data_IF_298536270900
#
_entry.id   IF_298536270900
#
_cell.length_a   1.000
_cell.length_b   1.000
_cell.length_c   1.000
_cell.angle_alpha   90.00
_cell.angle_beta   90.00
_cell.angle_gamma   90.00
#
_symmetry.space_group_name_H-M   'P 1'
#
loop_
_entity.id
_entity.type
_entity.pdbx_description
1 polymer ?
#
# COMPACT_ATOMS: atom_id res chain seq x y z
N UNK A 1 9.01 -7.27 -14.36
CA UNK A 1 8.15 -7.76 -13.69
C UNK A 1 6.93 -6.75 -13.71
N UNK A 2 7.18 -5.33 -13.80
CA UNK A 2 6.02 -4.26 -13.70
C UNK A 2 5.38 -4.08 -15.01
N UNK A 3 6.21 -4.25 -16.25
CA UNK A 3 5.37 -4.17 -17.68
C UNK A 3 4.91 -5.37 -17.66
N UNK A 4 4.81 -6.94 -16.92
CA UNK A 4 3.94 -7.75 -17.17
C UNK A 4 3.10 -7.89 -16.21
N UNK A 5 2.97 -7.32 -15.07
CA UNK A 5 1.71 -6.89 -14.08
C UNK A 5 1.11 -5.99 -14.44
N UNK A 6 1.42 -4.92 -14.87
CA UNK A 6 0.48 -3.99 -15.61
C UNK A 6 -1.01 -5.03 -16.70
N UNK A 7 0.30 -5.47 -17.72
CA UNK A 7 -0.36 -6.04 -18.69
C UNK A 7 -1.64 -7.15 -18.28
N UNK A 8 -1.30 -7.58 -17.56
CA UNK A 8 -1.95 -8.97 -16.74
C UNK A 8 -2.98 -8.37 -15.90
N UNK A 9 -2.82 -7.29 -15.28
CA UNK A 9 -4.41 -6.91 -14.51
C UNK A 9 -5.19 -5.91 -15.45
N UNK A 10 -6.59 -6.68 -15.26
CA UNK A 10 -7.88 -5.92 -15.44
C UNK A 10 -7.84 -4.55 -15.35
N UNK A 11 -8.28 -3.87 -16.57
CA UNK A 11 -8.51 -2.43 -16.74
C UNK A 11 -8.91 -1.30 -15.55
N UNK A 12 -9.65 -2.23 -15.05
CA UNK A 12 -10.02 -1.42 -13.51
C UNK A 12 -9.30 -1.53 -12.90
N UNK A 13 -8.59 -2.24 -12.66
CA UNK A 13 -7.66 -2.64 -11.25
C UNK A 13 -6.06 -1.91 -11.68
N UNK A 14 -5.65 -1.88 -13.05
CA UNK A 14 -4.36 -0.93 -13.33
C UNK A 14 -4.34 0.24 -12.54
N UNK A 15 -5.61 1.31 -12.16
CA UNK A 15 -4.54 2.49 -11.39
C UNK A 15 -4.72 2.08 -10.06
N UNK A 16 -5.03 1.01 -9.17
CA UNK A 16 -4.85 0.82 -8.14
C UNK A 16 -3.93 -0.33 -8.07
N UNK A 17 -3.01 -0.95 -9.17
CA UNK A 17 -2.39 -0.82 -9.20
C UNK A 17 -0.57 -0.32 -9.48
N UNK A 18 -0.93 0.64 -9.63
CA UNK A 18 -0.12 1.91 -9.76
C UNK A 18 0.14 2.85 -8.80
N UNK A 19 -0.89 2.79 -8.00
CA UNK A 19 -0.92 3.31 -6.59
C UNK A 19 -0.69 2.39 -5.50
N UNK A 20 -0.72 1.50 -5.45
CA UNK A 20 0.12 0.29 -4.66
C UNK A 20 1.62 -0.05 -4.83
N UNK A 21 1.82 0.25 -6.27
CA UNK A 21 3.50 0.78 -6.48
C UNK A 21 4.13 1.37 -5.96
N UNK A 22 3.51 2.80 -5.98
CA UNK A 22 4.07 4.17 -5.10
C UNK A 22 3.63 4.15 -3.84
N UNK A 23 2.87 3.57 -3.31
CA UNK A 23 2.74 3.37 -1.61
C UNK A 23 3.58 2.39 -0.96
N UNK A 24 3.42 1.65 -1.56
CA UNK A 24 4.47 0.27 -1.12
C UNK A 24 6.07 1.17 -0.73
N UNK A 25 6.86 1.20 -1.67
CA UNK A 25 8.21 1.80 -1.23
C UNK A 25 8.19 3.12 -0.59
N UNK A 26 7.14 4.16 -0.47
CA UNK A 26 7.35 4.89 0.00
C UNK A 26 6.79 4.73 1.35
N UNK A 27 5.95 4.17 1.68
CA UNK A 27 5.95 3.57 3.51
C UNK A 27 7.18 3.00 3.87
N UNK A 28 7.54 2.02 3.06
CA UNK A 28 8.99 1.28 3.00
C UNK A 28 9.75 2.54 3.78
N UNK A 29 9.92 2.95 2.83
CA UNK A 29 10.93 4.70 2.80
C UNK A 29 10.78 5.46 4.41
N UNK A 30 9.21 5.87 4.61
CA UNK A 30 8.88 6.56 5.78
C UNK A 30 9.68 5.52 6.66
N UNK A 31 9.39 4.01 7.30
CA UNK A 31 9.73 3.36 8.09
C UNK A 31 11.27 3.27 8.28
N UNK A 32 11.76 3.04 7.15
CA UNK A 32 13.43 2.96 7.26
C UNK A 32 13.73 4.50 8.35
N UNK A 33 13.04 5.62 7.71
CA UNK A 33 13.97 6.70 8.62
C UNK A 33 13.22 7.11 9.79
N UNK A 34 12.25 6.24 10.39
CA UNK A 34 11.39 6.17 11.47
C UNK A 34 12.72 5.19 12.41
N UNK A 35 13.04 4.22 12.04
CA UNK A 35 14.16 3.31 12.58
C UNK A 35 15.47 4.29 12.50
N UNK A 36 16.04 4.39 11.94
CA UNK A 36 17.37 5.42 11.92
C UNK A 36 17.13 6.70 12.49
N UNK A 37 16.35 7.65 12.32
CA UNK A 37 16.01 8.88 13.07
C UNK A 37 15.59 9.09 14.73
N UNK A 38 14.44 8.28 14.81
CA UNK A 38 13.71 7.79 15.92
C UNK A 38 14.02 6.70 17.27
N UNK A 39 14.91 6.00 16.09
CA UNK A 39 15.43 4.66 17.23
C UNK A 39 14.30 3.77 17.11
N UNK A 40 12.90 3.95 16.39
CA UNK A 40 12.04 2.76 16.38
C UNK A 40 12.62 1.26 15.60
N UNK A 41 11.89 0.57 16.77
CA UNK A 41 12.35 -0.72 16.06
C UNK A 41 11.98 -1.41 15.17
N UNK A 42 12.43 -1.79 14.05
CA UNK A 42 12.41 -2.31 12.69
C UNK A 42 11.10 -3.55 13.24
N UNK A 43 10.30 -3.49 12.67
CA UNK A 43 8.98 -4.27 12.49
C UNK A 43 7.95 -4.48 11.31
N UNK A 44 7.91 -5.58 10.40
CA UNK A 44 7.52 -5.38 9.84
C UNK A 44 5.89 -6.06 9.47
N UNK A 45 5.09 -6.00 10.70
CA UNK A 45 3.79 -5.66 11.15
C UNK A 45 3.51 -4.69 11.20
N UNK A 46 4.38 -3.75 12.19
CA UNK A 46 3.78 -2.06 12.03
C UNK A 46 3.68 -1.59 10.86
N UNK A 47 4.64 -2.17 9.77
CA UNK A 47 4.78 -1.05 8.69
C UNK A 47 3.88 -2.05 7.80
N UNK A 48 3.42 -3.45 7.54
CA UNK A 48 2.05 -3.48 6.60
C UNK A 48 0.84 -3.04 7.41
N UNK A 49 0.52 -3.01 8.89
CA UNK A 49 -0.64 -2.20 9.53
C UNK A 49 -0.38 -0.90 8.75
N UNK A 50 0.38 -0.03 9.00
CA UNK A 50 0.40 1.18 8.37
C UNK A 50 0.57 1.38 6.82
N UNK A 51 0.73 0.05 6.20
CA UNK A 51 0.46 0.41 4.77
C UNK A 51 -1.50 0.21 4.21
N UNK A 52 -1.69 -1.08 5.09
CA UNK A 52 -3.26 -0.70 5.20
C UNK A 52 -3.97 0.14 5.30
N UNK A 53 -3.77 1.03 6.48
CA UNK A 53 -4.19 2.44 6.85
C UNK A 53 -4.24 3.21 6.15
N UNK A 54 -3.02 3.58 5.50
CA UNK A 54 -2.09 4.89 4.35
C UNK A 54 -3.20 4.42 3.27
N UNK A 55 -3.20 3.13 2.98
CA UNK A 55 -3.96 2.84 1.41
C UNK A 55 -5.60 3.06 1.42
N UNK A 56 -6.60 2.35 2.71
CA UNK A 56 -7.60 2.83 3.11
C UNK A 56 -8.16 4.23 3.50
N UNK A 57 -6.67 5.02 3.94
CA UNK A 57 -7.13 6.28 3.75
C UNK A 57 -7.22 6.95 2.00
N UNK A 58 -6.41 6.20 1.65
CA UNK A 58 -6.21 6.92 -0.04
C UNK A 58 -7.39 6.29 -0.85
N UNK A 59 -8.12 5.60 -0.50
CA UNK A 59 -9.19 5.01 -1.04
C UNK A 59 -10.72 5.56 -0.82
N UNK A 60 -10.41 6.45 0.44
CA UNK A 60 -11.83 7.07 1.07
C UNK A 60 -11.15 8.74 0.68
N UNK A 61 -9.99 9.26 0.20
CA UNK A 61 -9.64 10.29 -0.39
C UNK A 61 -9.85 10.27 -1.98
N UNK A 62 -10.26 9.26 -2.77
CA UNK A 62 -10.94 8.92 -4.02
C UNK A 62 -9.91 8.18 -4.45
N UNK A 63 -8.95 7.85 -4.25
CA UNK A 63 -7.98 6.44 -5.16
C UNK A 63 -9.27 5.35 -5.60
N UNK A 64 -9.89 5.82 -6.59
CA UNK A 64 -11.58 4.38 -6.61
C UNK A 64 -10.32 3.15 -7.00
N UNK A 65 -9.30 3.43 -7.32
CA UNK A 65 -8.67 1.89 -7.63
C UNK A 65 -8.12 1.08 -6.62
N UNK A 66 -7.81 1.92 -5.43
CA UNK A 66 -7.23 1.38 -4.57
C UNK A 66 -8.61 0.81 -3.78
N UNK A 67 -9.57 1.41 -4.25
CA UNK A 67 -10.81 0.73 -3.44
C UNK A 67 -11.41 -0.46 -4.23
N UNK A 68 -10.88 -0.47 -5.43
CA UNK A 68 -11.18 -2.16 -6.44
C UNK A 68 -10.37 -3.55 -6.25
N UNK A 69 -9.26 -2.73 -5.42
CA UNK A 69 -8.25 -3.45 -4.40
C UNK A 69 -8.19 -4.08 -3.08
N UNK A 70 -8.95 -3.11 -2.46
CA UNK A 70 -8.62 -3.55 -1.07
C UNK A 70 -9.49 -4.03 -0.59
N UNK A 71 -9.12 -5.56 0.01
CA UNK A 71 -11.03 -5.96 0.47
C UNK A 71 -11.51 -5.07 1.60
N UNK A 72 -12.80 -5.44 1.36
CA UNK A 72 -13.70 -4.47 2.16
C UNK A 72 -13.55 -4.67 3.23
N UNK A 73 -12.98 -5.64 4.29
CA UNK A 73 -12.61 -6.23 5.87
C UNK A 73 -11.05 -6.63 5.63
N UNK A 74 -10.50 -5.74 6.45
CA UNK A 74 -8.95 -6.12 6.63
C UNK A 74 -9.08 -7.17 8.20
N UNK A 75 -10.34 -6.89 8.66
CA UNK A 75 -10.71 -8.33 9.88
C UNK A 75 -11.15 -9.78 9.38
N UNK A 76 -10.30 -10.67 8.94
CA UNK A 76 -10.36 -11.85 9.46
C UNK A 76 -9.24 -12.32 9.66
N UNK A 77 -8.29 -12.65 11.05
CA UNK A 77 -7.70 -13.31 11.33
C UNK A 77 -6.21 -12.52 11.15
#
# INVERSE_FOLDING_TARGET
WWRTARHDTPMPMRKGLVSVTLLVPWMIWKHRNDCVFNRVQPSTSDLLTKIKDEAALWARAGALGLRAILPQTWDVH
#
